data_IF_653718557432
#
_entry.id   IF_653718557432
#
_cell.length_a   1.000
_cell.length_b   1.000
_cell.length_c   1.000
_cell.angle_alpha   90.00
_cell.angle_beta   90.00
_cell.angle_gamma   90.00
#
_symmetry.space_group_name_H-M   'P 1'
#
loop_
_entity.id
_entity.type
_entity.pdbx_description
1 polymer ?
#
# COMPACT_ATOMS: atom_id res chain seq x y z
N UNK A 1 3.07 -9.77 26.81
CA UNK A 1 1.80 -8.58 27.12
C UNK A 1 2.55 -8.08 28.51
N UNK A 2 3.04 -9.39 29.23
CA UNK A 2 3.35 -8.76 30.64
C UNK A 2 4.08 -7.00 30.86
N UNK A 3 5.12 -7.45 29.85
CA UNK A 3 6.27 -6.44 29.53
C UNK A 3 5.33 -5.02 28.91
N UNK A 4 4.10 -4.59 28.28
CA UNK A 4 3.28 -3.58 28.13
C UNK A 4 2.87 -3.01 29.11
N UNK A 5 2.66 -1.52 29.32
CA UNK A 5 1.98 -1.05 30.16
C UNK A 5 0.35 -0.83 29.83
N UNK A 6 -0.66 -0.79 30.55
CA UNK A 6 -1.94 -0.32 30.09
C UNK A 6 -2.03 0.65 28.96
N UNK A 7 -1.41 1.84 29.44
CA UNK A 7 -1.54 2.67 28.64
C UNK A 7 -0.88 2.38 27.02
N UNK A 8 0.08 1.56 26.63
CA UNK A 8 0.47 1.66 25.49
C UNK A 8 -0.33 -0.02 24.83
N UNK A 9 -1.29 -0.31 25.74
CA UNK A 9 -2.29 -1.64 25.19
C UNK A 9 -3.03 -0.35 24.48
N UNK A 10 -3.82 0.64 25.12
CA UNK A 10 -4.87 1.35 24.84
C UNK A 10 -4.48 1.90 23.89
N UNK A 11 -3.51 2.43 23.50
CA UNK A 11 -2.74 3.62 22.69
C UNK A 11 -2.63 2.53 21.22
N UNK A 12 -2.11 1.12 21.20
CA UNK A 12 -2.22 0.15 20.18
C UNK A 12 -3.52 0.06 19.84
N UNK A 13 -4.64 -0.23 20.94
CA UNK A 13 -5.87 -0.83 20.34
C UNK A 13 -6.65 0.54 19.76
N UNK A 14 -6.67 1.70 20.13
CA UNK A 14 -7.08 3.12 19.29
C UNK A 14 -6.85 2.90 18.16
N UNK A 15 -5.11 2.96 18.20
CA UNK A 15 -4.81 2.80 16.20
C UNK A 15 -5.46 1.80 15.47
N UNK A 16 -5.73 0.05 16.28
CA UNK A 16 -5.99 -0.76 15.55
C UNK A 16 -7.47 -0.61 14.99
N UNK A 17 -8.05 -0.13 16.12
CA UNK A 17 -9.79 0.15 15.59
C UNK A 17 -9.70 1.05 14.84
N UNK A 18 -9.23 2.45 14.71
CA UNK A 18 -9.47 2.86 13.43
C UNK A 18 -8.61 1.96 11.94
N UNK A 19 -8.12 1.32 12.00
CA UNK A 19 -7.53 0.66 10.77
C UNK A 19 -8.44 -0.54 10.20
N UNK A 20 -9.01 -0.90 11.48
CA UNK A 20 -9.76 -2.42 11.85
C UNK A 20 -11.05 -1.82 10.54
N UNK A 21 -11.76 -1.00 11.22
CA UNK A 21 -13.27 0.47 10.88
C UNK A 21 -13.12 0.49 9.38
N UNK A 22 -11.81 1.07 8.71
CA UNK A 22 -11.67 1.70 7.50
C UNK A 22 -11.36 0.59 6.59
N UNK A 23 -10.55 -0.55 7.19
CA UNK A 23 -10.20 -2.04 6.29
C UNK A 23 -11.75 -2.72 5.82
N UNK A 24 -12.53 -2.81 6.84
CA UNK A 24 -13.93 -3.46 6.74
C UNK A 24 -14.64 -2.99 5.77
N UNK A 25 -14.81 -1.29 5.96
CA UNK A 25 -15.62 -0.77 4.86
C UNK A 25 -15.29 -1.07 3.16
N UNK A 26 -13.87 -1.02 3.07
CA UNK A 26 -13.31 -0.97 1.82
C UNK A 26 -13.46 -2.96 1.83
N UNK A 27 -13.14 -3.94 2.64
CA UNK A 27 -13.72 -5.26 2.42
C UNK A 27 -15.18 -4.92 1.89
N UNK A 28 -15.90 -4.28 2.57
CA UNK A 28 -17.54 -4.48 2.13
C UNK A 28 -17.94 -4.18 0.95
N UNK A 29 -16.86 -3.05 0.38
CA UNK A 29 -17.06 -2.74 -0.85
C UNK A 29 -16.42 -3.59 -2.01
N UNK A 30 -16.25 -5.11 -1.95
CA UNK A 30 -15.44 -6.17 -2.98
C UNK A 30 -17.02 -6.89 -3.09
N UNK A 31 -17.17 -7.01 -4.25
CA UNK A 31 -18.52 -7.45 -4.64
C UNK A 31 -17.73 -8.44 -5.44
N UNK A 32 -18.69 -10.24 -5.21
CA UNK A 32 -19.06 -11.19 -6.47
C UNK A 32 -19.42 -10.72 -7.81
N UNK A 33 -19.46 -11.58 -8.53
CA UNK A 33 -21.11 -11.08 -9.58
C UNK A 33 -20.31 -12.78 -10.46
N UNK A 34 -22.02 -12.99 -10.61
CA UNK A 34 -22.53 -14.15 -11.58
C UNK A 34 -23.46 -13.49 -12.71
N UNK A 35 -23.46 -13.26 -13.49
CA UNK A 35 -24.54 -12.89 -14.78
C UNK A 35 -24.65 -13.66 -15.71
N UNK A 36 -25.47 -13.76 -16.40
CA UNK A 36 -26.11 -15.22 -17.59
C UNK A 36 -26.29 -13.92 -18.99
N UNK A 37 -25.09 -13.41 -19.10
CA UNK A 37 -24.02 -12.83 -20.47
C UNK A 37 -24.86 -13.02 -21.67
N UNK A 38 -25.44 -14.25 -21.76
CA UNK A 38 -26.40 -14.76 -23.33
C UNK A 38 -26.98 -15.97 -22.73
N UNK A 39 -28.35 -16.12 -23.38
CA UNK A 39 -29.44 -16.80 -22.83
C UNK A 39 -28.36 -18.07 -22.74
N UNK A 40 -28.17 -19.01 -21.65
CA UNK A 40 -27.72 -20.13 -20.63
C UNK A 40 -26.30 -20.35 -20.55
N UNK A 41 -25.56 -18.64 -20.80
CA UNK A 41 -24.28 -18.68 -20.59
C UNK A 41 -23.73 -17.87 -19.49
N UNK A 42 -23.28 -17.93 -18.25
CA UNK A 42 -23.07 -17.60 -17.12
C UNK A 42 -21.56 -17.21 -17.02
N UNK A 43 -21.15 -15.99 -16.60
CA UNK A 43 -19.92 -15.46 -16.39
C UNK A 43 -19.49 -14.97 -14.79
N UNK A 44 -18.79 -15.28 -14.64
CA UNK A 44 -18.75 -14.82 -12.76
C UNK A 44 -17.49 -14.56 -12.26
N UNK A 45 -16.81 -13.60 -11.15
CA UNK A 45 -15.85 -14.08 -10.52
C UNK A 45 -16.15 -14.09 -8.88
N UNK A 46 -15.03 -14.38 -8.30
CA UNK A 46 -14.59 -14.55 -6.74
C UNK A 46 -14.05 -13.64 -6.24
N UNK A 47 -13.80 -12.74 -5.00
CA UNK A 47 -12.49 -12.78 -4.56
C UNK A 47 -12.76 -12.89 -3.46
N UNK A 48 -11.29 -13.84 -3.93
CA UNK A 48 -11.09 -14.89 -2.73
C UNK A 48 -9.51 -14.31 -1.95
N UNK A 49 -9.66 -14.13 -0.90
CA UNK A 49 -8.48 -13.95 0.14
C UNK A 49 -7.21 -14.46 -0.37
N UNK A 50 -5.68 -14.09 0.28
CA UNK A 50 -4.72 -15.31 0.18
C UNK A 50 -4.72 -16.23 1.53
N UNK A 51 -3.92 -16.80 1.22
CA UNK A 51 -4.36 -18.40 1.97
C UNK A 51 -2.93 -18.00 3.21
N UNK A 52 -2.06 -18.08 2.65
CA UNK A 52 -0.94 -17.83 3.60
C UNK A 52 0.12 -16.31 3.33
N UNK A 53 0.68 -15.73 3.90
CA UNK A 53 1.21 -14.33 3.58
C UNK A 53 1.95 -13.74 4.76
N UNK A 54 2.99 -13.14 4.66
CA UNK A 54 4.35 -12.54 5.01
C UNK A 54 3.75 -11.57 5.37
N UNK A 55 3.94 -10.45 6.53
CA UNK A 55 3.59 -9.37 7.02
C UNK A 55 4.73 -9.04 7.36
N UNK A 56 5.53 -8.34 6.63
CA UNK A 56 7.11 -7.92 7.30
C UNK A 56 7.08 -6.62 7.77
N UNK A 57 7.24 -6.79 9.10
CA UNK A 57 7.48 -5.10 9.85
C UNK A 57 8.50 -4.88 10.26
N UNK A 58 9.33 -3.48 9.32
CA UNK A 58 10.74 -3.24 9.91
C UNK A 58 10.80 -2.82 11.07
N UNK A 59 11.85 -2.62 11.26
CA UNK A 59 12.51 -2.05 12.40
C UNK A 59 13.78 -1.78 12.25
N UNK A 60 15.03 -1.72 13.26
CA UNK A 60 16.50 -1.04 12.77
C UNK A 60 16.49 0.43 14.21
N UNK A 61 16.35 1.46 12.89
CA UNK A 61 16.46 3.16 13.30
C UNK A 61 15.51 2.75 14.50
N UNK A 62 14.39 2.66 14.07
CA UNK A 62 13.11 2.86 14.64
C UNK A 62 12.04 1.73 15.25
N UNK A 63 11.77 1.41 16.53
CA UNK A 63 10.76 0.02 16.07
C UNK A 63 9.35 1.09 15.67
N UNK A 64 8.69 -0.22 14.40
CA UNK A 64 7.77 0.69 13.93
C UNK A 64 6.24 -0.25 14.50
N UNK A 65 5.92 0.05 15.23
CA UNK A 65 4.16 -0.59 15.92
C UNK A 65 3.46 -0.61 14.66
N UNK A 66 3.24 0.90 13.97
CA UNK A 66 2.18 1.10 13.27
C UNK A 66 2.07 0.07 11.71
N UNK A 67 3.22 -0.06 11.55
CA UNK A 67 3.57 -1.14 10.42
C UNK A 67 2.76 -2.71 10.49
N UNK A 68 2.85 -2.96 12.10
CA UNK A 68 2.46 -4.12 12.22
C UNK A 68 0.30 -4.05 11.89
N UNK A 69 -0.12 -2.63 12.84
CA UNK A 69 -1.61 -2.74 12.43
C UNK A 69 -1.88 -2.74 11.04
N UNK A 70 -1.21 -1.55 9.94
CA UNK A 70 -1.59 -1.55 8.61
C UNK A 70 -0.90 -2.70 7.54
N UNK A 71 -0.05 -3.75 8.08
CA UNK A 71 -0.43 -5.37 7.57
C UNK A 71 -1.25 -6.23 7.85
N UNK A 72 -1.03 -6.76 9.16
CA UNK A 72 -1.40 -8.05 9.89
C UNK A 72 -2.98 -7.65 10.55
N UNK A 73 -2.73 -6.58 10.53
CA UNK A 73 -4.38 -6.28 10.58
C UNK A 73 -5.67 -6.11 9.00
N UNK A 74 -4.64 -5.78 8.34
CA UNK A 74 -5.08 -5.55 6.98
C UNK A 74 -5.55 -6.75 6.58
N UNK A 75 -4.64 -7.37 6.62
CA UNK A 75 -5.01 -8.91 5.91
C UNK A 75 -5.62 -9.86 6.87
N UNK A 76 -5.97 -9.96 8.15
CA UNK A 76 -6.91 -10.28 8.75
C UNK A 76 -8.29 -10.09 8.26
N UNK A 77 -8.53 -8.38 8.59
CA UNK A 77 -9.89 -8.29 7.83
C UNK A 77 -10.05 -9.17 6.63
N UNK A 78 -9.45 -9.17 5.15
CA UNK A 78 -9.49 -9.64 4.09
C UNK A 78 -9.66 -10.47 4.25
N UNK A 79 -9.40 -11.51 5.28
CA UNK A 79 -10.01 -13.00 5.43
C UNK A 79 -8.68 -13.96 5.19
N UNK A 80 -7.26 -13.60 5.81
CA UNK A 80 -6.25 -14.46 5.09
C UNK A 80 -6.35 -15.68 6.64
N UNK A 81 -5.90 -16.62 6.07
CA UNK A 81 -5.83 -17.73 6.24
C UNK A 81 -5.04 -17.93 7.83
N UNK A 82 -3.91 -17.74 7.03
CA UNK A 82 -2.64 -17.77 8.03
C UNK A 82 -1.67 -16.74 7.89
N UNK A 83 -1.18 -15.71 8.74
CA UNK A 83 -0.41 -14.96 8.52
C UNK A 83 0.57 -14.67 9.49
N UNK A 84 1.81 -14.85 8.92
CA UNK A 84 2.85 -14.70 9.18
C UNK A 84 3.59 -13.33 9.42
N UNK A 85 3.74 -12.74 10.70
CA UNK A 85 4.49 -11.50 10.97
C UNK A 85 6.10 -11.36 11.60
N UNK A 86 6.51 -10.91 10.85
CA UNK A 86 8.44 -10.40 11.15
C UNK A 86 8.89 -9.67 10.95
N UNK A 87 9.72 -9.53 12.22
CA UNK A 87 10.45 -7.85 12.98
C UNK A 87 11.87 -8.12 12.90
N UNK A 88 12.76 -7.56 12.88
CA UNK A 88 13.93 -8.01 13.43
C UNK A 88 14.02 -7.79 14.76
N UNK A 89 15.34 -8.24 15.36
CA UNK A 89 15.31 -8.01 16.53
C UNK A 89 16.10 -6.30 16.90
N UNK A 90 16.01 -5.70 18.06
CA UNK A 90 16.64 -4.39 18.80
C UNK A 90 17.73 -4.59 18.47
N UNK A 91 18.44 -3.29 17.76
CA UNK A 91 19.74 -2.85 16.65
C UNK A 91 20.72 -3.10 18.40
N UNK A 92 21.72 -3.37 18.46
CA UNK A 92 22.78 -3.45 19.52
C UNK A 92 22.71 -4.33 20.95
N UNK A 93 21.12 -4.29 21.00
CA UNK A 93 21.15 -5.58 22.17
C UNK A 93 20.48 -6.73 21.45
N UNK A 94 19.97 -6.85 20.20
CA UNK A 94 19.57 -8.40 20.35
C UNK A 94 18.62 -8.76 20.49
N UNK A 95 17.54 -7.69 21.43
CA UNK A 95 16.51 -8.32 22.36
C UNK A 95 15.01 -8.16 21.56
N UNK A 96 14.00 -9.02 22.17
CA UNK A 96 12.92 -8.46 21.18
C UNK A 96 12.30 -7.41 21.61
N UNK A 97 11.76 -6.84 20.37
CA UNK A 97 10.78 -5.92 20.26
C UNK A 97 9.73 -6.07 20.62
N UNK A 98 8.94 -5.84 21.95
CA UNK A 98 7.97 -5.96 22.93
C UNK A 98 7.06 -5.42 22.44
N UNK A 99 7.10 -3.95 22.36
CA UNK A 99 6.08 -3.37 22.15
C UNK A 99 5.33 -3.47 20.26
N UNK A 100 6.13 -3.60 19.50
CA UNK A 100 5.91 -4.01 18.12
C UNK A 100 5.32 -5.42 17.97
N UNK A 101 6.13 -6.68 19.10
CA UNK A 101 5.68 -8.15 18.92
C UNK A 101 4.26 -7.96 19.77
N UNK A 102 3.63 -6.98 20.19
CA UNK A 102 2.64 -6.98 20.78
C UNK A 102 1.23 -6.24 20.25
N UNK A 103 1.79 -5.40 19.27
CA UNK A 103 1.36 -4.85 18.40
C UNK A 103 1.18 -6.10 17.21
N UNK A 104 1.61 -7.01 16.73
CA UNK A 104 1.26 -7.59 15.69
C UNK A 104 0.15 -8.89 16.25
N UNK A 105 0.55 -9.49 17.77
CA UNK A 105 -0.08 -10.23 18.28
C UNK A 105 -1.47 -9.76 17.94
N UNK A 106 -2.04 -8.28 19.14
CA UNK A 106 -3.63 -7.90 19.09
C UNK A 106 -4.05 -7.81 17.81
N UNK A 107 -3.18 -7.70 16.50
CA UNK A 107 -3.27 -6.92 15.09
C UNK A 107 -4.23 -8.86 14.88
N UNK A 108 -3.65 -9.87 15.29
CA UNK A 108 -3.67 -11.20 15.05
C UNK A 108 -2.69 -11.92 14.26
N UNK A 109 -1.87 -11.49 14.16
CA UNK A 109 -0.87 -12.48 13.40
C UNK A 109 -0.75 -14.13 13.91
N UNK A 110 -1.06 -14.88 13.22
CA UNK A 110 -0.74 -16.46 13.54
C UNK A 110 0.30 -17.28 13.96
N UNK A 111 1.92 -16.43 13.51
CA UNK A 111 2.59 -16.71 13.83
C UNK A 111 3.47 -15.45 13.77
N UNK A 112 4.66 -15.20 15.06
CA UNK A 112 5.69 -14.07 15.05
C UNK A 112 7.60 -14.52 14.56
N UNK A 113 7.71 -14.47 14.10
CA UNK A 113 9.39 -14.69 13.64
C UNK A 113 9.93 -13.51 14.34
N UNK A 114 10.80 -13.15 15.37
CA UNK A 114 12.08 -12.10 15.27
C UNK A 114 13.40 -12.06 14.15
N UNK A 115 13.35 -12.10 12.94
CA UNK A 115 13.78 -11.72 12.11
C UNK A 115 13.56 -10.96 10.76
N UNK A 116 14.84 -10.18 10.22
CA UNK A 116 14.38 -9.23 9.38
C UNK A 116 15.43 -9.16 8.46
N UNK A 117 14.88 -7.95 7.37
CA UNK A 117 16.06 -8.25 6.09
C UNK A 117 16.03 -9.18 5.07
N UNK A 118 16.65 -9.44 3.98
CA UNK A 118 16.75 -10.57 3.26
C UNK A 118 16.48 -11.49 3.70
N UNK A 119 17.13 -12.25 4.77
CA UNK A 119 17.21 -13.54 5.22
C UNK A 119 15.59 -14.39 5.44
N UNK A 120 14.82 -13.23 6.09
CA UNK A 120 13.86 -13.03 6.34
C UNK A 120 12.49 -13.11 5.86
N UNK A 121 12.61 -12.11 3.87
CA UNK A 121 11.85 -12.65 3.18
C UNK A 121 12.23 -14.30 2.46
N UNK A 122 13.77 -14.46 2.32
CA UNK A 122 14.33 -15.80 1.57
C UNK A 122 13.47 -16.49 2.82
N UNK A 123 13.71 -16.96 3.51
CA UNK A 123 13.35 -18.09 4.70
C UNK A 123 11.93 -18.43 4.45
N UNK A 124 11.05 -16.84 4.64
CA UNK A 124 9.36 -16.98 4.33
C UNK A 124 9.03 -17.32 2.36
N UNK A 125 9.85 -16.99 1.86
CA UNK A 125 9.51 -17.00 0.11
C UNK A 125 9.65 -18.99 0.30
N UNK A 126 10.93 -19.56 0.35
CA UNK A 126 11.67 -20.71 0.55
C UNK A 126 11.17 -21.71 1.25
N UNK A 127 10.27 -21.92 2.52
CA UNK A 127 10.34 -22.27 3.38
C UNK A 127 11.60 -22.13 4.73
N UNK A 128 11.55 -22.89 5.70
CA UNK A 128 13.01 -23.59 6.41
C UNK A 128 12.29 -24.88 6.87
N UNK A 129 13.07 -25.44 8.00
CA UNK A 129 12.76 -26.25 8.54
C UNK A 129 11.48 -26.43 9.63
N UNK A 130 11.50 -25.42 10.01
CA UNK A 130 10.20 -24.65 10.81
C UNK A 130 9.34 -23.66 10.42
N UNK A 131 10.06 -22.90 9.62
CA UNK A 131 8.79 -21.93 8.92
C UNK A 131 7.98 -22.54 7.47
N UNK A 132 6.89 -22.83 6.89
CA UNK A 132 6.66 -23.03 5.88
C UNK A 132 6.21 -22.12 5.26
N UNK A 133 6.52 -21.84 3.72
CA UNK A 133 6.67 -21.39 2.72
C UNK A 133 5.10 -20.34 2.66
N UNK A 134 5.19 -19.04 2.25
CA UNK A 134 4.11 -18.05 1.96
C UNK A 134 3.88 -17.86 0.35
N UNK A 135 2.48 -17.49 0.18
CA UNK A 135 1.88 -17.13 -1.34
C UNK A 135 2.19 -15.76 -1.55
N UNK A 136 2.40 -14.75 -0.66
CA UNK A 136 2.42 -13.32 -0.57
C UNK A 136 3.16 -12.63 0.23
N UNK A 137 3.81 -11.71 -0.16
CA UNK A 137 4.93 -10.90 0.88
C UNK A 137 4.19 -9.41 0.84
N UNK A 138 4.08 -8.57 2.15
CA UNK A 138 3.80 -7.44 2.43
C UNK A 138 4.78 -6.90 3.61
N UNK A 139 4.65 -5.27 3.42
CA UNK A 139 5.35 -4.58 3.98
C UNK A 139 6.66 -3.79 3.40
N UNK A 140 6.37 -2.29 3.95
CA UNK A 140 8.00 -1.83 3.74
C UNK A 140 8.90 -2.25 3.88
N UNK A 141 10.22 -1.90 3.33
CA UNK A 141 11.82 -2.40 4.55
C UNK A 141 12.77 -1.55 3.43
N UNK A 142 13.71 -1.50 3.79
CA UNK A 142 15.03 -0.98 3.64
C UNK A 142 15.91 -1.56 2.16
N UNK A 143 16.12 -0.49 1.38
CA UNK A 143 16.61 -1.44 -0.27
C UNK A 143 17.04 -2.77 -0.49
N UNK A 144 17.21 -3.43 0.91
CA UNK A 144 18.11 -5.03 0.70
C UNK A 144 16.20 -5.48 0.50
N UNK A 145 15.28 -5.08 1.74
CA UNK A 145 13.96 -6.14 1.61
C UNK A 145 13.15 -5.53 0.42
N UNK A 146 13.41 -4.43 -0.32
CA UNK A 146 12.76 -3.81 -1.82
C UNK A 146 13.12 -4.74 -2.69
N UNK A 147 14.40 -4.73 -2.88
CA UNK A 147 14.86 -5.41 -3.80
C UNK A 147 14.97 -7.32 -3.42
N UNK A 148 15.05 -7.59 -2.34
CA UNK A 148 14.82 -9.12 -2.03
C UNK A 148 13.35 -9.06 -2.46
N UNK A 149 11.83 -8.56 -2.62
CA UNK A 149 11.01 -8.74 -3.38
C UNK A 149 10.37 -8.58 -4.21
N UNK A 150 11.38 -7.39 -5.22
CA UNK A 150 11.68 -7.43 -6.70
C UNK A 150 12.09 -8.32 -7.11
N UNK A 151 12.93 -9.34 -7.01
CA UNK A 151 13.56 -10.24 -7.41
C UNK A 151 12.95 -12.04 -6.83
N UNK A 152 11.97 -11.70 -5.97
CA UNK A 152 10.76 -13.15 -6.06
C UNK A 152 9.66 -12.53 -6.61
N UNK A 153 9.41 -11.78 -7.00
CA UNK A 153 7.70 -11.71 -7.40
C UNK A 153 8.29 -12.50 -9.01
N UNK A 154 7.07 -13.54 -9.01
CA UNK A 154 6.23 -13.85 -9.67
C UNK A 154 6.76 -15.70 -9.08
N UNK A 155 7.46 -15.73 -7.95
CA UNK A 155 7.40 -17.15 -7.19
C UNK A 155 6.67 -16.62 -6.54
N UNK A 156 6.68 -15.81 -5.45
CA UNK A 156 5.87 -14.98 -4.40
C UNK A 156 4.86 -14.04 -4.78
N UNK A 157 3.42 -13.60 -4.40
CA UNK A 157 3.25 -12.02 -5.25
C UNK A 157 3.69 -11.50 -3.89
N UNK A 158 3.81 -9.97 -4.55
CA UNK A 158 4.24 -9.08 -3.48
C UNK A 158 3.13 -7.50 -3.56
N UNK A 159 3.02 -6.75 -2.41
CA UNK A 159 2.28 -5.80 -3.05
C UNK A 159 2.77 -5.04 -3.61
N UNK A 160 3.60 -3.73 -2.98
CA UNK A 160 4.65 -3.23 -3.89
C UNK A 160 5.83 -2.97 -3.48
N UNK A 161 7.12 -2.68 -4.20
CA UNK A 161 8.43 -2.11 -3.78
C UNK A 161 8.98 -0.32 -3.17
N UNK A 162 8.51 -0.48 -2.09
CA UNK A 162 9.08 0.48 -1.77
C UNK A 162 10.40 1.31 -1.51
N UNK A 163 10.64 2.18 -1.76
CA UNK A 163 11.50 2.98 -1.58
C UNK A 163 11.67 3.78 -0.37
N UNK A 164 12.88 5.37 -0.88
CA UNK A 164 12.82 6.39 0.13
C UNK A 164 11.09 6.93 0.48
N UNK A 165 11.12 7.23 2.13
CA UNK A 165 9.67 7.80 2.27
C UNK A 165 10.06 9.69 1.52
N UNK A 166 8.60 10.01 0.87
CA UNK A 166 8.59 11.26 0.30
C UNK A 166 6.91 11.59 0.50
N UNK A 167 7.11 13.51 0.77
CA UNK A 167 6.42 13.89 0.84
C UNK A 167 6.29 15.15 -0.07
N UNK A 168 4.77 15.33 -0.23
CA UNK A 168 4.31 16.74 -1.27
C UNK A 168 3.75 18.05 -0.37
N UNK A 169 3.62 18.97 0.21
CA UNK A 169 3.05 19.54 0.28
C UNK A 169 2.10 21.02 -0.74
N UNK A 170 0.95 20.97 -0.63
CA UNK A 170 0.52 21.76 -1.41
C UNK A 170 -0.71 22.79 -0.96
N UNK A 171 0.00 24.30 -0.96
CA UNK A 171 -0.22 25.11 -0.07
C UNK A 171 -0.54 26.21 -0.23
N UNK A 172 -1.98 26.88 -0.52
CA UNK A 172 -2.17 28.56 -0.73
C UNK A 172 -1.55 29.49 0.49
N UNK A 173 -1.96 30.44 0.27
CA UNK A 173 -2.09 31.66 1.88
C UNK A 173 -2.66 31.84 3.06
N UNK A 174 -3.45 30.81 2.90
CA UNK A 174 -4.23 30.46 4.47
C UNK A 174 -3.84 29.72 4.97
N UNK A 175 -2.62 29.42 5.25
CA UNK A 175 -2.03 28.56 6.30
C UNK A 175 -0.92 29.28 6.56
N UNK A 176 -0.10 29.30 7.61
CA UNK A 176 1.26 29.27 8.58
C UNK A 176 2.09 28.65 7.81
N UNK A 177 3.10 29.39 7.73
CA UNK A 177 4.33 28.74 7.26
C UNK A 177 5.09 27.69 8.74
N UNK A 178 4.90 28.24 9.92
CA UNK A 178 5.24 26.57 11.14
C UNK A 178 4.66 25.23 11.45
N UNK A 179 3.53 25.46 10.36
CA UNK A 179 2.60 24.38 9.95
C UNK A 179 3.27 23.43 9.04
N UNK A 180 3.53 24.45 7.97
CA UNK A 180 4.30 24.04 6.26
C UNK A 180 5.92 23.37 7.02
N UNK A 181 6.62 23.69 7.83
CA UNK A 181 7.71 23.70 8.11
C UNK A 181 8.04 21.99 9.07
N UNK A 182 7.40 22.05 9.53
CA UNK A 182 6.97 20.96 10.50
C UNK A 182 6.64 19.74 9.82
N UNK A 183 5.41 20.40 9.16
CA UNK A 183 5.30 18.83 7.88
C UNK A 183 5.99 18.04 6.88
N UNK A 184 7.15 19.17 6.55
CA UNK A 184 8.02 18.79 5.92
C UNK A 184 9.21 18.20 6.53
N UNK A 185 9.44 18.60 7.49
CA UNK A 185 10.71 18.10 9.04
C UNK A 185 10.20 16.56 8.86
N UNK A 186 9.09 16.72 9.43
CA UNK A 186 8.29 15.47 9.66
C UNK A 186 8.59 14.27 9.01
N UNK A 187 9.13 14.53 7.81
CA UNK A 187 8.82 13.33 6.68
C UNK A 187 10.35 13.41 6.49
N UNK A 188 11.13 14.82 6.03
CA UNK A 188 12.58 14.52 6.29
C UNK A 188 13.48 13.72 7.60
N UNK A 189 12.71 13.37 8.84
CA UNK A 189 13.46 12.65 9.69
C UNK A 189 13.22 11.08 8.89
N UNK A 190 12.59 11.03 8.43
CA UNK A 190 12.66 9.48 7.98
C UNK A 190 14.62 9.05 7.60
N UNK A 191 14.84 9.42 6.67
CA UNK A 191 15.99 9.02 5.90
C UNK A 191 16.54 10.10 5.38
N UNK A 192 18.22 10.16 5.63
CA UNK A 192 18.90 11.25 4.55
C UNK A 192 18.62 11.56 3.39
N UNK A 193 17.85 10.77 2.39
CA UNK A 193 17.65 10.26 1.21
C UNK A 193 15.93 10.61 1.04
N UNK A 194 15.18 10.99 2.05
CA UNK A 194 13.44 11.45 1.98
C UNK A 194 13.62 12.59 1.35
N UNK A 195 13.09 12.86 0.34
CA UNK A 195 12.26 14.37 -0.48
C UNK A 195 11.04 14.69 0.28
N UNK A 196 11.18 15.99 0.50
CA UNK A 196 10.07 16.86 1.45
C UNK A 196 10.36 18.11 0.29
N UNK A 197 8.94 18.05 -0.66
CA UNK A 197 8.48 19.11 -1.37
C UNK A 197 7.37 19.70 -1.35
N UNK A 198 7.27 21.49 -1.87
CA UNK A 198 6.17 22.02 -1.26
C UNK A 198 6.37 22.63 -2.13
N UNK A 199 4.64 22.63 -2.88
CA UNK A 199 4.39 24.20 -4.13
C UNK A 199 3.64 25.13 -3.31
N UNK A 200 3.55 26.18 -3.66
CA UNK A 200 2.57 26.95 -3.42
C UNK A 200 2.15 28.10 -4.32
N UNK A 201 0.64 28.76 -4.01
CA UNK A 201 0.66 30.25 -5.19
C UNK A 201 1.34 31.24 -4.26
N UNK A 202 1.79 31.07 -3.48
CA UNK A 202 2.25 32.30 -2.07
C UNK A 202 3.73 32.35 -2.02
N UNK A 203 4.42 33.65 -2.87
CA UNK A 203 6.08 33.29 -2.56
C UNK A 203 6.25 33.80 -1.44
N UNK A 204 5.26 34.79 -0.59
CA UNK A 204 5.92 34.92 0.92
C UNK A 204 5.65 34.34 1.97
N UNK A 205 4.50 32.76 1.28
CA UNK A 205 4.33 31.64 2.65
C UNK A 205 5.83 31.16 1.92
N UNK A 206 5.97 30.47 0.70
CA UNK A 206 7.33 30.12 0.56
C UNK A 206 8.22 30.37 1.44
N UNK A 207 8.93 31.47 1.00
CA UNK A 207 10.33 32.20 1.87
C UNK A 207 9.79 32.31 3.53
N UNK A 208 8.74 32.51 3.88
CA UNK A 208 8.26 32.02 4.99
C UNK A 208 9.04 30.43 5.92
N UNK A 209 8.57 29.59 4.95
CA UNK A 209 8.20 28.01 5.28
C UNK A 209 9.85 27.89 5.47
N UNK A 210 10.40 28.85 4.11
CA UNK A 210 11.92 28.23 4.22
C UNK A 210 13.08 28.69 5.68
N UNK A 211 12.71 29.53 6.05
CA UNK A 211 13.29 30.49 7.36
C UNK A 211 12.63 29.63 9.06
N UNK A 212 11.54 28.98 8.89
CA UNK A 212 11.16 28.33 9.75
C UNK A 212 10.99 26.89 9.78
N UNK A 213 11.77 26.14 8.84
CA UNK A 213 12.59 24.80 8.46
C UNK A 213 14.27 25.21 9.29
N UNK A 214 14.79 26.39 8.93
CA UNK A 214 15.81 26.46 9.45
C UNK A 214 15.78 26.68 10.92
N UNK A 215 14.56 27.53 11.49
CA UNK A 215 14.39 27.87 12.98
C UNK A 215 14.07 26.37 13.51
N UNK A 216 13.04 25.59 13.31
CA UNK A 216 12.76 24.51 13.47
C UNK A 216 13.73 23.20 13.92
N UNK A 217 14.85 23.40 12.91
CA UNK A 217 15.90 22.54 13.04
C UNK A 217 17.22 23.00 13.92
N UNK A 218 17.12 23.97 14.85
CA UNK A 218 17.89 24.04 15.36
C UNK A 218 17.10 23.64 16.94
N UNK A 219 15.97 22.85 17.19
CA UNK A 219 15.73 22.54 18.62
C UNK A 219 14.99 20.89 18.23
N UNK A 220 14.93 20.45 16.68
CA UNK A 220 14.33 19.18 16.11
C UNK A 220 15.48 17.76 16.97
N UNK A 221 15.35 17.05 17.77
CA UNK A 221 16.06 15.72 17.89
C UNK A 221 16.62 15.12 16.90
N UNK A 222 15.90 15.12 16.19
CA UNK A 222 16.14 14.30 14.73
C UNK A 222 17.17 15.19 13.08
N UNK A 223 17.43 16.39 13.72
CA UNK A 223 17.89 17.44 12.96
C UNK A 223 19.04 17.05 12.16
N UNK A 224 19.89 16.19 12.44
CA UNK A 224 20.96 15.40 11.93
C UNK A 224 20.49 15.01 10.67
N UNK A 225 19.55 13.33 10.57
CA UNK A 225 19.00 13.32 9.76
C UNK A 225 18.00 14.05 8.34
N UNK A 226 17.65 15.15 9.20
CA UNK A 226 16.38 16.05 9.11
C UNK A 226 16.87 17.08 7.82
N UNK A 227 18.03 17.65 8.07
CA UNK A 227 18.69 18.48 7.63
C UNK A 227 20.16 18.34 6.34
N UNK A 228 19.97 16.71 6.63
CA UNK A 228 20.95 16.24 5.39
C UNK A 228 19.51 16.16 4.32
N UNK A 229 18.47 15.39 4.62
CA UNK A 229 17.04 15.29 3.80
C UNK A 229 16.61 16.73 3.15
N UNK A 230 16.36 18.04 4.03
CA UNK A 230 16.49 19.42 3.78
C UNK A 230 17.05 19.58 2.40
N UNK A 231 18.80 19.84 2.89
CA UNK A 231 19.66 20.16 1.92
C UNK A 231 19.71 19.56 0.55
N UNK A 232 19.78 18.26 0.43
CA UNK A 232 20.37 17.39 -0.36
C UNK A 232 18.70 17.34 -1.51
N UNK A 233 17.20 17.24 -0.84
CA UNK A 233 16.18 17.17 -1.36
C UNK A 233 15.32 17.65 -0.76
N UNK A 234 14.98 18.53 -0.48
CA UNK A 234 14.18 19.95 -0.07
C UNK A 234 14.03 20.85 -1.12
N UNK A 235 12.57 21.05 -1.45
CA UNK A 235 12.39 22.00 -2.85
C UNK A 235 11.48 22.90 -2.19
N UNK A 236 11.15 24.04 -2.50
CA UNK A 236 9.94 25.08 -2.51
C UNK A 236 9.36 25.65 -4.11
N UNK A 237 8.65 25.10 -4.46
CA UNK A 237 8.14 25.64 -6.23
C UNK A 237 6.96 26.29 -6.20
N UNK A 238 7.01 27.80 -6.21
CA UNK A 238 6.29 28.71 -6.66
C UNK A 238 5.27 28.61 -7.71
N UNK A 239 4.18 28.64 -7.65
CA UNK A 239 3.43 28.57 -9.10
C UNK A 239 2.74 29.06 -9.70
N UNK A 240 1.81 30.13 -10.83
CA UNK A 240 0.91 30.92 -11.06
C UNK A 240 -0.56 30.60 -10.06
N UNK A 241 -1.15 29.31 -10.58
CA UNK A 241 -2.56 28.78 -9.96
C UNK A 241 -2.34 27.30 -9.37
N UNK A 242 -3.90 26.62 -9.08
CA UNK A 242 -4.10 25.97 -8.66
C UNK A 242 -4.28 24.78 -10.02
N UNK A 243 -4.05 25.11 -11.24
CA UNK A 243 -3.86 24.31 -12.27
C UNK A 243 -2.26 23.93 -12.44
N UNK A 244 -1.35 24.99 -12.48
CA UNK A 244 -0.35 24.35 -12.26
C UNK A 244 -0.08 23.53 -11.03
N UNK A 245 -0.35 24.15 -10.45
CA UNK A 245 0.08 23.34 -8.85
C UNK A 245 -0.16 21.90 -8.76
N UNK A 246 -1.57 21.87 -9.49
CA UNK A 246 -1.98 20.23 -9.83
C UNK A 246 -0.65 19.48 -11.04
N UNK A 247 -0.27 20.38 -12.06
CA UNK A 247 0.12 19.84 -13.17
C UNK A 247 1.41 19.46 -12.26
N UNK A 248 2.48 19.91 -11.13
CA UNK A 248 3.21 20.03 -10.51
C UNK A 248 3.30 18.65 -9.63
N UNK A 249 2.44 18.56 -9.39
CA UNK A 249 2.06 17.59 -8.68
C UNK A 249 2.38 15.96 -8.79
N UNK A 250 1.35 16.21 -10.28
CA UNK A 250 0.90 14.70 -10.77
C UNK A 250 2.56 14.37 -11.38
N UNK A 251 3.11 15.80 -11.75
CA UNK A 251 4.63 15.03 -12.43
C UNK A 251 5.24 14.64 -11.05
N UNK A 252 5.78 15.06 -9.80
CA UNK A 252 6.02 14.15 -8.63
C UNK A 252 5.38 13.16 -8.13
N UNK A 253 4.42 13.34 -8.18
CA UNK A 253 3.30 11.68 -7.92
C UNK A 253 4.40 11.36 -6.41
N UNK A 254 4.21 12.12 -5.60
CA UNK A 254 4.62 11.92 -4.02
C UNK A 254 3.69 10.82 -3.61
N UNK A 255 4.92 10.19 -2.95
CA UNK A 255 3.90 8.80 -1.45
C UNK A 255 3.13 9.53 -0.91
N UNK A 256 3.54 10.79 0.02
CA UNK A 256 2.44 11.31 0.47
C UNK A 256 2.41 12.54 -0.15
N UNK A 257 1.09 13.28 -0.37
CA UNK A 257 0.89 14.76 -0.74
C UNK A 257 -0.37 15.06 0.23
N UNK A 258 -0.25 16.46 0.62
CA UNK A 258 -1.27 16.76 1.77
C UNK A 258 -1.11 18.64 1.02
N UNK A 259 -2.61 18.41 1.42
CA UNK A 259 -3.37 19.80 0.25
C UNK A 259 -4.14 20.51 1.35
N UNK A 260 -3.12 21.41 1.89
CA UNK A 260 -3.29 22.66 2.82
C UNK A 260 -3.76 24.19 1.86
N UNK A 261 -5.10 23.65 1.14
CA UNK A 261 -6.03 24.35 0.59
C UNK A 261 -7.22 24.57 0.93
N UNK A 262 -7.63 26.11 0.85
CA UNK A 262 -8.77 26.20 0.82
C UNK A 262 -10.04 25.70 0.19
N UNK A 263 -9.70 25.64 -1.25
CA UNK A 263 -10.09 24.46 -1.98
C UNK A 263 -9.64 23.04 -2.36
N UNK A 264 -9.40 22.19 -0.92
CA UNK A 264 -8.70 21.11 -1.12
C UNK A 264 -9.61 20.06 -1.96
N UNK A 265 -11.02 20.44 -2.48
CA UNK A 265 -11.93 19.52 -3.04
C UNK A 265 -11.87 19.56 -4.79
N UNK A 266 -11.21 20.52 -5.20
CA UNK A 266 -10.33 20.56 -6.62
C UNK A 266 -9.20 19.70 -6.44
N UNK A 267 -8.39 19.43 -5.62
CA UNK A 267 -7.24 18.57 -5.85
C UNK A 267 -7.88 17.07 -5.46
N UNK A 268 -8.43 17.04 -4.64
CA UNK A 268 -9.14 15.29 -4.82
C UNK A 268 -10.08 14.98 -5.76
N UNK A 269 -10.34 15.68 -6.63
CA UNK A 269 -11.66 15.38 -7.73
C UNK A 269 -10.69 15.44 -9.34
N UNK A 270 -9.41 16.14 -9.26
CA UNK A 270 -8.59 16.35 -10.37
C UNK A 270 -7.46 15.60 -10.42
N UNK A 271 -6.98 15.24 -9.16
CA UNK A 271 -5.54 14.56 -9.26
C UNK A 271 -5.61 12.90 -9.40
N UNK A 272 -4.64 12.49 -9.95
CA UNK A 272 -4.41 10.97 -10.41
C UNK A 272 -3.31 10.09 -9.80
N UNK A 273 -1.99 10.70 -9.47
CA UNK A 273 -1.12 10.67 -9.50
C UNK A 273 -0.59 10.24 -7.90
N UNK A 274 -0.69 9.92 -7.18
CA UNK A 274 -0.26 9.97 -5.19
C UNK A 274 -0.61 8.70 -4.53
N UNK A 275 0.29 8.56 -3.90
CA UNK A 275 0.11 7.25 -2.68
C UNK A 275 -1.21 7.54 -1.58
N UNK A 276 -1.56 8.47 -1.19
CA UNK A 276 -2.27 9.13 -0.09
C UNK A 276 -2.81 10.43 -0.35
N UNK A 277 -4.17 11.00 0.27
CA UNK A 277 -3.78 12.32 0.29
C UNK A 277 -4.61 12.56 1.76
N UNK A 278 -3.82 13.56 2.11
CA UNK A 278 -3.88 14.34 3.41
C UNK A 278 -4.78 15.91 3.03
N UNK A 279 -6.10 16.26 3.39
CA UNK A 279 -6.98 17.38 3.26
C UNK A 279 -7.48 18.40 3.99
N UNK A 280 -7.03 19.44 3.79
CA UNK A 280 -7.49 20.37 4.80
C UNK A 280 -5.95 20.12 5.73
N UNK A 281 -5.99 21.64 7.09
CA UNK A 281 -4.86 21.99 7.55
C UNK A 281 -4.64 20.91 9.03
N UNK A 282 -6.08 20.48 9.42
CA UNK A 282 -6.13 19.76 10.40
C UNK A 282 -5.91 18.26 9.87
N UNK A 283 -5.27 18.05 8.78
CA UNK A 283 -4.85 16.58 8.68
C UNK A 283 -3.47 16.69 8.01
N UNK A 284 -2.70 15.65 8.75
CA UNK A 284 -1.30 15.38 8.13
C UNK A 284 -0.82 14.40 8.06
N UNK A 285 0.15 14.31 7.76
CA UNK A 285 1.24 12.68 7.57
C UNK A 285 1.09 11.58 8.58
N UNK A 286 1.48 12.02 9.94
CA UNK A 286 1.87 11.66 11.18
C UNK A 286 0.19 11.00 11.56
N UNK A 287 -0.61 11.53 11.36
CA UNK A 287 -2.18 11.19 11.54
C UNK A 287 -2.18 9.87 10.84
N UNK A 288 -2.03 9.87 9.34
CA UNK A 288 -2.05 8.70 8.69
C UNK A 288 -1.23 7.58 8.88
N UNK A 289 0.03 8.14 9.11
CA UNK A 289 1.17 6.96 9.57
C UNK A 289 0.67 5.98 10.44
N UNK A 290 0.00 6.70 11.97
CA UNK A 290 0.25 6.20 13.21
C UNK A 290 -1.44 5.83 13.58
N UNK A 291 -2.45 6.64 13.13
CA UNK A 291 -3.44 6.34 13.80
C UNK A 291 -5.06 6.77 13.49
N UNK A 292 -5.19 7.24 12.47
CA UNK A 292 -6.47 7.95 11.65
C UNK A 292 -6.83 6.40 10.96
N UNK A 293 -6.46 5.86 10.67
CA UNK A 293 -6.83 4.47 9.61
C UNK A 293 -6.65 3.94 8.53
N UNK A 294 -5.95 5.21 7.37
CA UNK A 294 -5.72 4.62 6.09
C UNK A 294 -4.05 4.10 6.37
N UNK A 295 -3.77 3.33 5.36
CA UNK A 295 -2.68 2.86 4.95
C UNK A 295 -1.39 3.46 4.94
N UNK A 296 -0.44 3.17 5.81
CA UNK A 296 0.88 4.34 4.93
C UNK A 296 1.54 3.12 4.43
N UNK A 297 1.60 2.37 3.94
CA UNK A 297 2.41 1.00 3.14
C UNK A 297 1.79 1.71 1.64
N UNK A 298 2.89 2.90 1.20
CA UNK A 298 1.90 3.43 -0.04
C UNK A 298 3.49 3.38 -1.16
N UNK A 299 3.17 3.66 -2.27
CA UNK A 299 3.84 3.62 -3.44
C UNK A 299 4.90 4.94 -3.47
N UNK A 300 6.06 4.66 -3.42
CA UNK A 300 7.16 5.41 -3.78
C UNK A 300 7.76 5.83 -5.35
N UNK A 301 8.79 6.64 -5.62
CA UNK A 301 9.44 7.25 -6.69
C UNK A 301 8.45 7.02 -8.04
N UNK A 302 7.37 7.79 -8.01
CA UNK A 302 6.49 7.86 -8.88
C UNK A 302 5.39 6.21 -9.05
N UNK A 303 5.75 5.49 -8.27
CA UNK A 303 4.78 4.46 -8.25
C UNK A 303 3.36 4.47 -8.22
N UNK A 304 3.04 5.46 -7.19
CA UNK A 304 1.59 5.99 -7.67
C UNK A 304 0.78 5.91 -9.02
N UNK A 305 1.36 6.13 -10.18
CA UNK A 305 1.29 6.16 -11.32
C UNK A 305 0.63 4.92 -12.07
N UNK A 306 1.46 3.61 -11.21
CA UNK A 306 0.42 2.41 -11.70
C UNK A 306 0.22 1.55 -10.53
N UNK A 307 0.20 1.85 -9.05
CA UNK A 307 -0.09 1.10 -7.91
C UNK A 307 -0.23 1.93 -6.91
N UNK A 308 -1.30 1.98 -6.22
CA UNK A 308 -2.01 2.14 -5.23
C UNK A 308 -1.17 1.94 -4.10
N UNK A 309 -1.24 2.15 -2.58
CA UNK A 309 -1.11 1.47 -1.36
C UNK A 309 -1.59 0.24 -0.97
N UNK A 310 -0.66 -0.14 0.20
CA UNK A 310 -1.81 -1.54 0.85
C UNK A 310 -3.24 -1.18 1.02
N UNK A 311 -3.77 -1.79 1.16
CA UNK A 311 -4.74 -2.09 1.51
C UNK A 311 -5.87 -3.89 1.41
N UNK A 312 -7.01 -3.54 1.51
CA UNK A 312 -7.64 -5.03 1.91
C UNK A 312 -7.58 -5.76 0.84
N UNK A 313 -8.04 -5.10 -0.31
CA UNK A 313 -7.62 -5.80 -1.78
C UNK A 313 -6.48 -6.15 -2.50
N UNK A 314 -5.98 -6.03 -1.98
CA UNK A 314 -4.14 -5.98 -2.20
C UNK A 314 -3.85 -8.13 -1.83
N UNK A 315 -4.66 -8.44 -0.76
CA UNK A 315 -5.03 -9.24 0.23
C UNK A 315 -6.09 -10.21 -0.58
N UNK A 316 -6.40 -9.98 -1.20
CA UNK A 316 -7.73 -10.57 -2.60
C UNK A 316 -7.15 -10.82 -3.54
N UNK A 317 -7.92 -11.98 -4.14
CA UNK A 317 -7.27 -12.77 -5.74
C UNK A 317 -8.81 -12.52 -6.47
N UNK A 318 -9.26 -11.93 -7.80
CA UNK A 318 -10.08 -12.37 -8.46
C UNK A 318 -10.27 -13.41 -9.55
N UNK A 319 -10.70 -14.28 -9.11
CA UNK A 319 -10.74 -15.34 -10.05
C UNK A 319 -11.91 -15.60 -10.86
N UNK A 320 -12.02 -15.75 -12.17
CA UNK A 320 -13.34 -16.00 -13.20
C UNK A 320 -13.65 -17.11 -13.28
N UNK A 321 -14.81 -17.79 -13.38
CA UNK A 321 -15.38 -18.70 -14.02
C UNK A 321 -16.32 -18.79 -14.70
N UNK A 322 -16.49 -19.54 -15.76
CA UNK A 322 -18.15 -19.58 -16.75
C UNK A 322 -18.65 -21.15 -16.93
N UNK A 323 -19.49 -21.00 -17.20
CA UNK A 323 -20.36 -22.50 -17.29
C UNK A 323 -21.41 -21.74 -17.96
N UNK A 324 -22.27 -23.02 -19.03
CA UNK A 324 -22.79 -22.74 -19.93
C UNK A 324 -24.10 -24.16 -19.69
N UNK A 325 -25.66 -23.33 -18.92
CA UNK A 325 -26.15 -24.42 -18.94
C UNK A 325 -27.64 -25.05 -20.22
N UNK A 326 -27.55 -24.58 -21.32
CA UNK A 326 -28.12 -25.03 -21.94
C UNK A 326 -27.15 -25.57 -23.61
N UNK A 327 -27.31 -26.71 -23.89
CA UNK A 327 -26.88 -27.45 -25.25
C UNK A 327 -26.49 -26.33 -26.32
N UNK A 328 -27.73 -25.44 -26.76
CA UNK A 328 -28.02 -24.84 -28.24
C UNK A 328 -27.30 -23.49 -28.05
N UNK A 329 -26.81 -23.02 -26.72
CA UNK A 329 -25.86 -22.01 -26.16
C UNK A 329 -24.49 -22.32 -26.62
N UNK A 330 -23.83 -23.52 -26.17
CA UNK A 330 -22.43 -24.17 -25.93
C UNK A 330 -22.59 -24.66 -27.79
N UNK A 331 -23.48 -24.96 -28.60
CA UNK A 331 -23.34 -25.17 -29.76
C UNK A 331 -23.24 -23.77 -30.30
N UNK A 332 -23.82 -22.79 -30.35
CA UNK A 332 -23.22 -21.26 -30.71
C UNK A 332 -22.06 -20.98 -30.74
N UNK A 333 -21.43 -20.78 -29.50
CA UNK A 333 -20.05 -20.48 -28.92
C UNK A 333 -19.40 -21.34 -29.52
N UNK A 334 -19.44 -22.50 -29.54
CA UNK A 334 -18.54 -23.67 -30.25
C UNK A 334 -18.07 -23.08 -31.69
N UNK A 335 -19.27 -23.18 -32.64
CA UNK A 335 -18.72 -22.64 -33.84
C UNK A 335 -18.25 -21.69 -34.10
N UNK A 336 -18.46 -20.21 -33.32
CA UNK A 336 -17.65 -19.13 -33.38
C UNK A 336 -15.80 -19.58 -32.67
N UNK A 337 -15.78 -19.88 -31.86
CA UNK A 337 -14.42 -20.77 -31.11
C UNK A 337 -13.74 -21.22 -31.74
N UNK A 338 -14.44 -22.40 -32.65
CA UNK A 338 -13.83 -23.31 -33.84
C UNK A 338 -13.54 -22.37 -34.83
N UNK A 339 -14.00 -21.49 -35.58
CA UNK A 339 -13.72 -21.01 -36.78
C UNK A 339 -11.92 -19.35 -36.51
N UNK A 340 -12.73 -19.09 -34.65
CA UNK A 340 -11.32 -18.52 -34.60
C UNK A 340 -10.00 -19.35 -34.51
N UNK A 341 -10.73 -20.65 -33.93
CA UNK A 341 -9.17 -21.55 -33.93
C UNK A 341 -8.63 -21.85 -35.08
N UNK A 342 -8.94 -21.90 -36.15
CA UNK A 342 -8.59 -21.90 -37.77
C UNK A 342 -7.66 -20.88 -38.33
N UNK A 343 -8.32 -19.56 -37.84
CA UNK A 343 -7.44 -18.45 -37.91
C UNK A 343 -5.82 -18.56 -36.97
N UNK A 344 -6.19 -18.93 -35.86
CA UNK A 344 -5.29 -18.75 -35.22
C UNK A 344 -3.86 -19.95 -35.08
N UNK A 345 -4.96 -21.08 -36.35
CA UNK A 345 -3.92 -22.53 -36.29
C UNK A 345 -3.96 -23.65 -35.07
N UNK A 346 -4.93 -23.18 -34.06
CA UNK A 346 -4.73 -23.77 -32.82
C UNK A 346 -5.67 -25.05 -33.21
N UNK A 347 -5.54 -26.55 -33.96
CA UNK A 347 -6.03 -27.44 -33.84
C UNK A 347 -6.47 -28.46 -33.04
N UNK A 348 -5.93 -28.10 -31.88
CA UNK A 348 -6.19 -28.73 -30.64
C UNK A 348 -7.80 -28.21 -30.07
N UNK A 349 -7.88 -26.94 -29.81
CA UNK A 349 -8.75 -25.71 -29.46
C UNK A 349 -9.98 -25.69 -30.23
N UNK A 350 -9.18 -25.87 -31.62
CA UNK A 350 -10.92 -25.77 -32.80
C UNK A 350 -11.79 -27.36 -32.23
N UNK A 351 -10.98 -28.44 -31.88
CA UNK A 351 -11.75 -29.94 -32.01
C UNK A 351 -12.20 -29.91 -30.57
N UNK A 352 -11.55 -29.00 -29.26
CA UNK A 352 -12.48 -29.10 -28.34
C UNK A 352 -13.75 -27.91 -28.31
N UNK A 353 -13.59 -27.17 -29.17
CA UNK A 353 -15.23 -26.77 -29.85
C UNK A 353 -15.80 -27.30 -30.52
N UNK A 354 -15.67 -28.00 -31.74
CA UNK A 354 -16.19 -28.97 -33.03
C UNK A 354 -16.90 -30.39 -32.42
N UNK A 355 -16.31 -31.23 -31.42
CA UNK A 355 -16.70 -32.18 -30.71
C UNK A 355 -18.40 -31.50 -30.24
N UNK A 356 -18.23 -30.75 -29.34
CA UNK A 356 -19.18 -30.61 -28.15
C UNK A 356 -20.59 -30.09 -29.82
N UNK A 357 -20.05 -29.11 -30.63
CA UNK A 357 -21.23 -28.76 -31.78
C UNK A 357 -21.43 -30.07 -32.44
N UNK A 358 -20.60 -30.80 -32.90
CA UNK A 358 -20.98 -32.40 -33.29
C UNK A 358 -21.91 -33.04 -32.62
N UNK A 359 -22.01 -32.98 -31.25
CA UNK A 359 -22.22 -34.01 -30.28
C UNK A 359 -24.16 -33.30 -30.08
N UNK A 360 -24.32 -32.16 -29.77
CA UNK A 360 -25.43 -31.15 -29.51
C UNK A 360 -26.08 -30.24 -30.24
N UNK A 361 -25.40 -30.31 -31.53
CA UNK A 361 -26.26 -29.88 -32.63
C UNK A 361 -27.47 -30.74 -33.13
N UNK A 362 -27.01 -32.16 -32.93
CA UNK A 362 -27.50 -33.64 -33.14
C UNK A 362 -28.51 -33.86 -32.31
N UNK A 363 -28.66 -33.09 -31.28
CA UNK A 363 -29.68 -33.14 -30.50
C UNK A 363 -31.30 -31.76 -30.79
#
# INVERSE_FOLDING_TARGET
MAGVSPQQREDIAFAQDNVRRFAELQRASLSDIEAEVKPGVFLGHKNLPMRNVLCYVPGGKFPMIASAHMSVLTAKVAGCDRVVACTPPMPGTGEVPTLTVAAMHMAGADEIWIMGGVHAIGAAVHGTERLAPVDFVVGPGNAYVAEAKRQLFGKVGIDLIAGPTETLLLCDDSVDAELCATDLLGQAEHGYNSPAVMVTTSERLAHATCAEVERQLLTLPTAETASASWRDYGEVIVVEDDAQMLEVAEQICSEHVQVMHRDWRYFLDNMRNYGALFLGEETNVSYGDKVIGTNHTLPTNHAGRYTGGLWVGKFIKTHTYQYITDKAASVEIGEYCSRLCDYEHFAGHGEQARIRVRRWKKE
#
